data_IF_086378209335
#
_entry.id   IF_086378209335
#
_cell.length_a   1.000
_cell.length_b   1.000
_cell.length_c   1.000
_cell.angle_alpha   90.00
_cell.angle_beta   90.00
_cell.angle_gamma   90.00
#
_symmetry.space_group_name_H-M   'P 1'
#
loop_
_entity.id
_entity.type
_entity.pdbx_description
1 polymer ?
#
# COMPACT_ATOMS: atom_id res chain seq x y z
N UNK A 1 3.92 -13.56 2.65
CA UNK A 1 3.07 -13.26 1.27
C UNK A 1 3.20 -12.04 0.99
N UNK A 2 3.18 -11.52 -0.48
CA UNK A 2 3.49 -9.74 -0.82
C UNK A 2 3.25 -9.68 -2.60
N UNK A 3 2.80 -8.93 -3.02
CA UNK A 3 2.89 -9.16 -4.39
C UNK A 3 3.74 -8.85 -4.93
N UNK A 4 4.20 -8.54 -5.89
CA UNK A 4 5.54 -8.02 -6.84
C UNK A 4 5.49 -6.37 -7.26
N UNK A 5 6.55 -6.02 -6.72
CA UNK A 5 6.86 -4.59 -6.85
C UNK A 5 7.11 -4.18 -8.28
N UNK A 6 7.85 -4.64 -9.13
CA UNK A 6 7.79 -4.67 -10.64
C UNK A 6 5.87 -4.37 -11.48
N UNK A 7 5.17 -5.10 -10.88
CA UNK A 7 3.47 -5.45 -11.23
C UNK A 7 2.72 -4.63 -10.55
N UNK A 8 2.82 -4.45 -9.03
CA UNK A 8 1.62 -4.12 -8.25
C UNK A 8 2.53 -3.00 -7.31
N UNK A 9 1.32 -1.52 -7.55
CA UNK A 9 1.80 -0.44 -6.57
C UNK A 9 1.62 -0.50 -5.18
N UNK A 10 0.74 -1.40 -4.57
CA UNK A 10 0.76 -1.98 -3.51
C UNK A 10 2.35 -2.99 -2.65
N UNK A 11 2.59 -3.90 -3.73
CA UNK A 11 4.03 -4.40 -3.26
C UNK A 11 4.67 -3.44 -3.12
N UNK A 12 5.23 -1.86 -4.27
CA UNK A 12 6.14 -1.07 -3.82
C UNK A 12 6.07 -0.33 -2.24
N UNK A 13 4.40 0.20 -1.96
CA UNK A 13 4.04 0.70 -0.31
C UNK A 13 4.94 -0.59 0.57
N UNK A 14 4.70 -2.09 0.92
CA UNK A 14 4.97 -3.16 1.37
C UNK A 14 6.59 -2.92 1.37
N UNK A 15 7.24 -2.91 0.06
CA UNK A 15 9.04 -2.71 0.14
C UNK A 15 9.43 -1.24 0.48
N UNK A 16 8.51 -0.10 0.64
CA UNK A 16 9.30 0.88 0.80
C UNK A 16 8.68 1.30 2.75
N UNK A 17 7.60 0.74 3.34
CA UNK A 17 7.51 0.28 4.47
C UNK A 17 8.50 0.18 5.14
N UNK A 18 8.86 -1.35 4.52
CA UNK A 18 9.76 -2.20 5.12
C UNK A 18 11.32 -1.48 5.22
N UNK A 19 11.37 -0.77 4.53
CA UNK A 19 12.78 -0.10 4.29
C UNK A 19 13.18 1.08 5.06
N UNK A 20 11.94 2.07 5.01
CA UNK A 20 12.06 3.03 5.89
C UNK A 20 11.79 2.36 7.24
N UNK A 21 11.03 1.31 7.81
CA UNK A 21 11.37 1.01 9.45
C UNK A 21 12.48 0.61 9.32
N UNK A 22 13.80 -0.18 8.62
CA UNK A 22 14.87 -0.18 8.86
C UNK A 22 16.14 0.52 8.78
N UNK A 23 15.47 1.73 8.24
CA UNK A 23 16.24 3.03 8.26
C UNK A 23 15.98 3.56 10.07
N UNK A 24 15.00 3.73 10.62
CA UNK A 24 14.76 3.74 11.58
C UNK A 24 15.23 2.54 13.23
N UNK A 25 15.93 1.94 12.37
CA UNK A 25 16.56 1.29 13.39
C UNK A 25 17.80 2.25 13.83
N UNK A 26 18.12 1.50 15.22
CA UNK A 26 19.40 1.86 15.48
C UNK A 26 21.14 1.89 14.72
N UNK A 27 21.94 2.86 14.59
CA UNK A 27 22.76 2.68 13.25
C UNK A 27 22.22 2.15 11.83
N UNK A 28 20.28 2.58 11.84
CA UNK A 28 19.71 2.49 9.99
C UNK A 28 20.77 3.65 9.21
N UNK A 29 20.86 2.79 7.63
CA UNK A 29 21.14 3.46 6.80
C UNK A 29 21.22 2.58 5.47
N UNK A 30 20.98 3.20 4.20
CA UNK A 30 20.01 2.38 3.15
C UNK A 30 21.43 1.06 2.81
N UNK A 31 22.44 1.02 3.34
CA UNK A 31 22.78 -0.57 3.42
C UNK A 31 22.42 -1.26 4.21
N UNK A 32 22.14 -1.08 5.40
CA UNK A 32 21.37 -2.06 6.41
C UNK A 32 19.71 -2.21 6.28
N UNK A 33 19.35 -1.09 5.34
CA UNK A 33 18.04 -1.58 5.12
C UNK A 33 17.79 -1.99 3.90
N UNK A 34 19.02 -2.00 2.49
CA UNK A 34 18.97 -3.39 1.28
C UNK A 34 18.81 -4.58 2.41
N UNK A 35 19.62 -5.13 3.43
CA UNK A 35 20.31 -6.29 4.10
C UNK A 35 18.83 -6.40 4.92
N UNK A 36 18.25 -5.79 5.60
CA UNK A 36 16.48 -6.19 6.27
C UNK A 36 15.68 -6.49 4.91
N UNK A 37 15.36 -5.94 4.04
CA UNK A 37 14.72 -5.88 2.80
C UNK A 37 14.98 -7.30 2.29
N UNK A 38 16.61 -7.45 1.98
CA UNK A 38 16.75 -8.61 1.34
C UNK A 38 16.30 -9.83 2.00
N UNK A 39 16.53 -10.08 3.55
CA UNK A 39 16.41 -11.07 4.43
C UNK A 39 14.63 -10.97 4.27
N UNK A 40 13.87 -9.73 4.32
CA UNK A 40 12.17 -9.94 4.19
C UNK A 40 12.10 -10.74 3.05
N UNK A 41 12.80 -10.64 1.51
CA UNK A 41 12.40 -11.05 0.80
C UNK A 41 12.67 -12.71 0.52
N UNK A 42 13.89 -13.10 1.21
CA UNK A 42 14.42 -14.68 1.27
C UNK A 42 13.03 -15.97 2.09
N UNK A 43 12.30 -14.43 2.72
CA UNK A 43 10.94 -15.60 3.06
C UNK A 43 9.82 -15.47 2.58
N UNK A 44 9.66 -14.84 1.45
CA UNK A 44 8.49 -14.76 0.73
C UNK A 44 8.14 -15.90 0.05
N UNK A 45 7.67 -16.52 0.26
CA UNK A 45 7.24 -18.04 -0.85
C UNK A 45 6.75 -17.70 -1.87
N UNK A 46 5.98 -16.64 -2.27
CA UNK A 46 5.02 -15.97 -3.47
C UNK A 46 4.87 -14.57 -3.62
N UNK A 47 5.02 -14.00 -5.06
CA UNK A 47 5.19 -12.90 -5.82
C UNK A 47 4.17 -12.49 -6.30
N UNK A 48 2.77 -12.40 -6.38
CA UNK A 48 1.38 -12.60 -6.76
C UNK A 48 1.79 -11.15 -7.96
N UNK A 49 1.10 -11.03 -8.94
CA UNK A 49 1.47 -10.00 -9.82
C UNK A 49 0.39 -8.69 -9.33
N UNK A 50 -0.51 -8.91 -8.62
CA UNK A 50 -1.12 -7.55 -7.75
C UNK A 50 -1.80 -8.41 -6.78
N UNK A 51 -2.03 -6.82 -5.27
CA UNK A 51 -2.48 -7.17 -3.62
C UNK A 51 -3.34 -8.20 -3.83
N UNK A 52 -4.65 -7.66 -4.44
CA UNK A 52 -5.78 -9.18 -4.25
C UNK A 52 -5.23 -10.37 -4.32
N UNK A 53 -4.27 -10.91 -5.38
CA UNK A 53 -3.88 -12.14 -5.88
C UNK A 53 -2.90 -12.63 -4.42
N UNK A 54 -2.13 -11.47 -4.04
CA UNK A 54 -1.73 -12.54 -2.54
C UNK A 54 -2.65 -12.41 -1.47
N UNK A 55 -3.58 -11.43 -1.65
CA UNK A 55 -4.91 -11.91 -0.74
C UNK A 55 -5.41 -13.20 -1.06
N UNK A 56 -6.37 -13.79 -1.92
CA UNK A 56 -6.39 -14.95 -2.20
C UNK A 56 -5.22 -15.99 -2.30
N UNK A 57 -4.17 -15.69 -2.02
CA UNK A 57 -3.30 -16.64 -1.78
C UNK A 57 -2.38 -16.77 -0.24
N UNK A 58 -2.50 -15.77 0.30
CA UNK A 58 -2.52 -16.49 1.60
C UNK A 58 -4.03 -16.85 2.36
N UNK A 59 -5.32 -16.07 2.49
CA UNK A 59 -6.45 -16.31 2.87
C UNK A 59 -7.31 -16.98 2.07
N UNK A 60 -7.48 -17.66 0.80
CA UNK A 60 -8.00 -18.55 0.64
C UNK A 60 -7.45 -20.08 -0.09
N UNK A 61 -6.08 -20.03 -0.37
CA UNK A 61 -5.04 -21.01 -0.22
C UNK A 61 -4.67 -21.10 0.87
N UNK A 62 -4.86 -20.69 1.82
CA UNK A 62 -3.82 -20.80 3.07
C UNK A 62 -2.34 -21.03 2.71
N UNK A 63 -1.61 -19.98 2.31
CA UNK A 63 -0.26 -20.07 1.81
C UNK A 63 0.57 -18.74 2.49
N UNK A 64 1.37 -19.23 3.83
CA UNK A 64 2.28 -18.67 4.19
C UNK A 64 1.99 -17.94 5.79
N UNK A 65 2.68 -17.74 6.61
CA UNK A 65 2.36 -17.39 7.63
C UNK A 65 1.95 -15.83 8.21
N UNK A 66 2.32 -14.86 7.14
CA UNK A 66 1.92 -13.09 6.72
C UNK A 66 1.38 -13.05 6.04
N UNK A 67 0.65 -11.45 5.64
CA UNK A 67 0.32 -11.23 4.64
C UNK A 67 0.82 -9.75 4.43
N UNK A 68 1.83 -9.23 4.11
CA UNK A 68 1.73 -7.64 3.92
C UNK A 68 0.79 -7.19 3.15
N UNK A 69 -0.44 -6.54 4.29
CA UNK A 69 -1.84 -6.01 2.83
C UNK A 69 -1.66 -4.59 3.06
N UNK A 70 -2.43 -4.15 1.77
CA UNK A 70 -3.09 -2.87 2.55
C UNK A 70 -3.96 -3.49 3.71
N UNK A 71 -4.33 -2.00 4.46
CA UNK A 71 -5.32 -1.82 5.28
C UNK A 71 -6.75 -2.44 5.16
N UNK A 72 -7.13 -1.41 4.06
CA UNK A 72 -8.62 -1.69 3.11
C UNK A 72 -8.71 -3.70 2.97
N UNK A 73 -7.83 -4.09 2.73
CA UNK A 73 -8.05 -5.39 2.17
C UNK A 73 -7.65 -6.65 3.42
N UNK A 74 -6.80 -5.62 4.47
CA UNK A 74 -7.03 -6.49 6.17
C UNK A 74 -8.45 -6.73 6.33
N UNK A 75 -8.75 -5.60 6.58
CA UNK A 75 -10.74 -5.60 6.84
C UNK A 75 -11.20 -6.11 6.70
N UNK A 76 -11.37 -5.86 5.41
CA UNK A 76 -12.40 -6.37 4.31
C UNK A 76 -12.11 -7.86 4.61
N UNK A 77 -10.72 -8.86 4.46
CA UNK A 77 -10.81 -10.50 4.27
C UNK A 77 -11.27 -10.61 6.21
N UNK A 78 -10.96 -9.68 7.27
CA UNK A 78 -11.97 -10.08 8.44
C UNK A 78 -13.16 -10.05 8.13
N UNK A 79 -13.85 -8.53 7.78
CA UNK A 79 -14.92 -8.46 7.73
C UNK A 79 -15.63 -9.87 7.29
N UNK A 80 -15.28 -10.66 5.68
CA UNK A 80 -15.72 -11.76 5.06
C UNK A 80 -15.43 -12.61 5.47
N UNK A 81 -14.66 -13.06 6.23
CA UNK A 81 -14.16 -14.54 6.60
C UNK A 81 -14.41 -14.76 8.13
N UNK A 82 -14.90 -13.87 9.18
CA UNK A 82 -14.82 -13.52 9.97
C UNK A 82 -13.49 -13.89 11.08
N UNK A 83 -13.20 -13.04 12.14
CA UNK A 83 -12.47 -12.18 13.10
C UNK A 83 -11.39 -13.57 13.63
N UNK A 84 -12.10 -14.74 13.43
CA UNK A 84 -11.57 -16.02 14.05
C UNK A 84 -10.72 -17.07 13.38
N UNK A 85 -10.36 -16.14 12.53
CA UNK A 85 -9.10 -17.05 11.49
C UNK A 85 -8.49 -16.06 11.17
N UNK A 86 -8.10 -14.78 11.06
CA UNK A 86 -7.40 -14.05 10.80
C UNK A 86 -7.03 -12.57 11.92
N UNK A 87 -5.97 -12.45 12.24
CA UNK A 87 -5.81 -11.21 12.84
C UNK A 87 -4.79 -10.34 12.06
N UNK A 88 -5.62 -8.57 11.91
CA UNK A 88 -4.90 -7.65 11.67
C UNK A 88 -3.60 -7.22 13.16
N UNK A 89 -2.41 -7.34 12.68
CA UNK A 89 -1.16 -7.20 13.13
C UNK A 89 -0.55 -5.88 12.35
N UNK A 90 -1.19 -4.31 13.42
CA UNK A 90 -0.89 -3.36 13.55
C UNK A 90 0.96 -3.17 13.40
N UNK A 91 1.96 -2.62 12.77
CA UNK A 91 3.66 -2.89 13.12
C UNK A 91 3.56 -0.91 14.14
N UNK A 92 4.12 -0.95 14.68
CA UNK A 92 5.17 0.17 15.50
C UNK A 92 5.22 1.37 14.30
N UNK A 93 5.64 1.27 12.77
CA UNK A 93 5.67 1.91 12.15
C UNK A 93 5.03 1.76 10.65
N UNK A 94 4.61 2.24 9.93
CA UNK A 94 4.60 2.21 8.49
C UNK A 94 4.19 3.51 7.35
N UNK A 95 4.25 3.16 6.54
CA UNK A 95 4.12 4.62 5.50
C UNK A 95 2.81 4.77 5.17
N UNK A 96 2.62 6.50 4.47
CA UNK A 96 1.49 6.86 4.63
C UNK A 96 1.59 6.63 2.93
N UNK A 97 0.45 5.60 2.55
CA UNK A 97 0.43 5.25 1.34
C UNK A 97 -0.99 6.10 0.22
N UNK A 98 -0.41 6.93 -0.52
CA UNK A 98 -1.85 7.92 -1.07
C UNK A 98 -2.01 7.42 -2.74
N UNK A 99 -2.87 6.60 -2.34
CA UNK A 99 -3.54 6.12 -3.88
C UNK A 99 -4.23 7.36 -5.00
N UNK A 100 -3.22 7.56 -5.83
CA UNK A 100 -4.03 9.31 -6.66
C UNK A 100 -5.00 9.01 -7.87
N UNK A 101 -5.62 9.94 -7.78
CA UNK A 101 -6.28 10.08 -8.90
C UNK A 101 -6.34 10.84 -10.18
N UNK A 102 -6.97 10.49 -11.38
CA UNK A 102 -6.31 11.45 -12.62
C UNK A 102 -7.45 11.53 -13.34
N UNK A 103 -7.72 12.81 -13.93
CA UNK A 103 -8.72 12.76 -15.14
C UNK A 103 -6.99 12.38 -16.89
N UNK A 104 -7.75 12.14 -17.41
CA UNK A 104 -6.97 11.58 -18.65
C UNK A 104 -7.46 12.38 -19.60
N UNK A 105 -6.72 13.58 -20.02
CA UNK A 105 -7.20 14.35 -20.87
C UNK A 105 -7.42 13.97 -22.10
N UNK A 106 -6.52 13.50 -22.68
CA UNK A 106 -6.53 12.78 -24.51
C UNK A 106 -7.70 11.72 -24.44
N UNK A 107 -8.33 11.07 -23.88
CA UNK A 107 -10.05 10.24 -23.37
C UNK A 107 -10.81 11.05 -23.49
N UNK A 108 -10.72 11.70 -22.60
CA UNK A 108 -11.92 12.54 -21.99
C UNK A 108 -12.16 13.89 -23.31
N UNK A 109 -10.96 14.52 -23.95
CA UNK A 109 -11.43 15.13 -25.26
C UNK A 109 -11.45 14.59 -26.17
N UNK A 110 -11.38 13.44 -26.45
CA UNK A 110 -11.75 12.76 -27.93
C UNK A 110 -12.77 11.88 -27.76
N UNK A 111 -13.55 11.54 -26.27
CA UNK A 111 -14.92 10.99 -26.13
C UNK A 111 -16.35 11.91 -25.51
N UNK A 112 -15.65 13.31 -25.58
CA UNK A 112 -16.72 14.01 -25.09
C UNK A 112 -17.20 14.56 -23.67
N UNK A 113 -16.17 13.51 -22.53
CA UNK A 113 -16.26 13.06 -21.16
C UNK A 113 -16.11 14.12 -20.41
N UNK A 114 -15.41 15.15 -20.64
CA UNK A 114 -14.54 15.76 -19.51
C UNK A 114 -15.47 16.43 -18.36
N UNK A 115 -16.72 16.64 -18.46
CA UNK A 115 -17.48 17.54 -17.34
C UNK A 115 -17.88 16.11 -16.67
N UNK A 116 -17.86 15.17 -17.25
CA UNK A 116 -18.84 13.79 -15.83
C UNK A 116 -17.34 13.14 -15.67
N UNK A 117 -16.63 13.17 -16.33
CA UNK A 117 -15.00 12.39 -15.52
C UNK A 117 -14.59 13.02 -14.53
N UNK A 118 -14.62 14.33 -14.60
CA UNK A 118 -14.05 15.52 -13.85
C UNK A 118 -14.94 15.07 -12.37
N UNK A 119 -16.34 15.75 -12.44
CA UNK A 119 -17.37 15.61 -11.71
C UNK A 119 -17.50 14.31 -10.34
N UNK A 120 -16.94 12.77 -11.67
CA UNK A 120 -16.74 11.72 -10.94
C UNK A 120 -15.56 11.86 -10.08
N UNK A 121 -14.49 12.43 -10.52
CA UNK A 121 -13.21 12.71 -9.46
C UNK A 121 -13.62 13.29 -8.01
N UNK A 122 -14.29 14.61 -8.43
CA UNK A 122 -14.43 15.46 -7.49
C UNK A 122 -15.87 15.31 -6.67
N UNK A 123 -16.58 14.48 -6.77
CA UNK A 123 -17.62 13.10 -6.19
C UNK A 123 -16.76 12.64 -4.95
N UNK A 124 -15.64 12.00 -5.11
CA UNK A 124 -14.44 11.39 -4.19
C UNK A 124 -14.54 12.61 -3.43
N UNK A 125 -14.18 13.63 -2.99
CA UNK A 125 -13.54 14.33 -2.34
C UNK A 125 -15.07 15.50 -1.78
N UNK A 126 -16.24 14.88 -1.89
CA UNK A 126 -17.31 15.12 -0.58
C UNK A 126 -17.32 14.64 0.55
N UNK A 127 -17.93 15.47 1.31
CA UNK A 127 -18.44 14.69 2.47
C UNK A 127 -19.17 12.70 2.26
N UNK A 128 -20.41 12.90 1.29
CA UNK A 128 -20.50 11.43 1.13
C UNK A 128 -19.43 10.27 0.42
N UNK A 129 -19.04 11.35 -0.67
CA UNK A 129 -17.44 10.39 -1.48
C UNK A 129 -16.51 9.75 -0.27
N UNK A 130 -16.06 10.39 0.69
CA UNK A 130 -15.38 10.32 1.61
C UNK A 130 -16.06 9.87 2.93
N UNK A 131 -17.63 9.45 3.20
CA UNK A 131 -18.03 8.81 3.97
C UNK A 131 -17.90 6.88 3.56
N UNK A 132 -18.14 6.91 1.62
CA UNK A 132 -18.05 5.18 1.40
C UNK A 132 -16.45 5.02 1.44
N UNK A 133 -15.97 5.96 1.32
CA UNK A 133 -14.25 5.36 1.47
C UNK A 133 -14.03 4.89 2.65
N UNK A 134 -14.66 5.39 3.95
CA UNK A 134 -14.43 5.08 5.19
C UNK A 134 -15.21 3.57 5.25
N UNK A 135 -16.59 3.22 5.14
CA UNK A 135 -17.10 2.49 4.84
C UNK A 135 -16.27 1.15 4.48
N UNK A 136 -15.30 1.61 3.21
CA UNK A 136 -15.08 0.51 2.68
C UNK A 136 -13.32 0.20 3.11
N UNK A 137 -13.32 0.80 4.24
CA UNK A 137 -11.86 0.43 5.21
C UNK A 137 -10.87 1.13 4.13
N UNK A 138 -10.62 2.48 3.76
CA UNK A 138 -10.02 3.55 3.68
C UNK A 138 -10.02 4.85 4.45
N UNK A 139 -8.82 4.98 4.78
CA UNK A 139 -8.78 6.04 5.66
C UNK A 139 -9.49 7.27 4.88
N UNK A 140 -10.44 8.17 5.25
CA UNK A 140 -10.41 9.48 4.92
C UNK A 140 -9.99 10.94 4.90
N UNK A 141 -9.77 11.57 3.94
CA UNK A 141 -9.15 12.94 4.47
C UNK A 141 -10.02 13.43 4.86
N UNK A 142 -11.21 14.20 4.84
CA UNK A 142 -12.09 14.90 5.21
C UNK A 142 -12.12 14.46 7.11
N UNK A 143 -12.04 15.91 7.61
CA UNK A 143 -11.14 15.72 9.21
C UNK A 143 -12.75 15.25 10.20
N UNK A 144 -13.70 15.49 9.68
CA UNK A 144 -15.25 15.39 9.60
C UNK A 144 -15.64 13.77 9.99
N UNK A 145 -15.41 13.36 8.91
CA UNK A 145 -15.34 12.01 8.26
C UNK A 145 -14.22 11.21 9.12
N UNK A 146 -13.02 11.56 9.15
CA UNK A 146 -12.24 10.47 10.12
C UNK A 146 -12.54 10.70 11.17
N UNK A 147 -12.96 11.71 12.01
CA UNK A 147 -13.23 11.54 13.28
C UNK A 147 -14.29 10.37 13.79
N UNK A 148 -15.00 10.26 12.68
CA UNK A 148 -16.50 9.83 13.02
C UNK A 148 -16.04 7.84 13.00
N UNK A 149 -14.98 7.72 12.19
CA UNK A 149 -14.39 6.82 11.96
C UNK A 149 -13.21 6.45 12.52
N UNK A 150 -13.02 6.94 13.12
CA UNK A 150 -11.62 6.51 14.15
C UNK A 150 -11.30 5.42 14.96
N UNK A 151 -12.38 4.74 15.48
CA UNK A 151 -11.97 3.72 16.04
C UNK A 151 -12.24 2.64 15.42
N UNK A 152 -12.25 2.88 13.82
CA UNK A 152 -12.17 1.24 12.68
C UNK A 152 -10.88 1.26 12.71
N UNK A 153 -9.64 2.04 12.52
CA UNK A 153 -8.81 2.27 12.27
C UNK A 153 -7.73 2.41 13.55
N UNK A 154 -6.72 1.35 13.35
CA UNK A 154 -5.33 1.06 13.91
C UNK A 154 -4.79 2.95 14.56
N UNK A 155 -4.09 2.61 15.52
CA UNK A 155 -3.35 4.16 15.50
C UNK A 155 -1.73 3.50 14.99
N UNK A 156 -1.37 3.80 13.87
CA UNK A 156 -0.02 3.56 13.89
C UNK A 156 0.78 4.56 13.26
N UNK A 157 2.07 4.77 13.79
CA UNK A 157 2.87 6.10 13.20
C UNK A 157 3.20 6.01 11.27
N UNK A 158 2.60 6.86 11.25
CA UNK A 158 3.27 6.50 9.60
C UNK A 158 4.52 8.04 9.21
N UNK A 159 4.86 8.15 8.44
CA UNK A 159 6.32 8.39 7.75
C UNK A 159 5.49 8.48 5.92
N UNK A 160 5.73 9.38 5.67
CA UNK A 160 5.51 9.78 4.18
C UNK A 160 6.64 9.89 3.24
N UNK A 161 6.66 9.20 1.78
CA UNK A 161 7.38 9.08 1.09
C UNK A 161 8.31 10.02 0.56
N UNK A 162 7.18 11.63 0.51
CA UNK A 162 8.40 12.50 0.19
C UNK A 162 9.89 12.80 1.72
N UNK A 163 9.26 12.76 2.25
CA UNK A 163 10.31 12.80 3.62
C UNK A 163 11.43 12.08 3.53
N UNK A 164 10.73 10.41 3.10
CA UNK A 164 11.71 9.09 3.41
C UNK A 164 12.62 8.85 2.40
N UNK A 165 11.58 9.42 1.05
CA UNK A 165 12.58 8.73 -0.37
C UNK A 165 12.93 10.19 -1.36
N UNK A 166 12.91 11.27 -0.69
CA UNK A 166 12.69 12.04 -1.83
C UNK A 166 11.60 12.38 -3.34
N UNK A 167 10.42 11.43 -2.52
CA UNK A 167 9.24 11.17 -3.44
C UNK A 167 9.54 10.25 -4.67
N UNK A 168 8.21 10.35 -5.33
CA UNK A 168 7.85 9.03 -6.06
C UNK A 168 9.17 8.61 -7.46
N UNK A 169 9.48 10.01 -7.59
CA UNK A 169 9.89 9.87 -8.77
C UNK A 169 11.62 9.23 -8.35
N UNK A 170 12.44 9.27 -6.88
CA UNK A 170 13.21 9.36 -6.90
C UNK A 170 13.54 7.37 -6.42
N UNK A 171 12.33 7.28 -5.41
CA UNK A 171 11.63 6.33 -5.16
C UNK A 171 12.00 4.82 -6.15
N UNK A 172 11.14 5.30 -7.45
CA UNK A 172 11.06 4.49 -8.03
C UNK A 172 12.08 3.89 -9.29
N UNK A 173 13.26 5.14 -9.55
CA UNK A 173 14.21 5.10 -10.16
C UNK A 173 15.83 4.03 -9.02
N UNK A 174 15.43 4.36 -7.81
CA UNK A 174 16.32 3.86 -7.07
C UNK A 174 15.85 2.48 -6.99
N UNK A 175 14.71 1.88 -6.72
CA UNK A 175 14.68 0.65 -5.98
C UNK A 175 13.80 -0.25 -7.25
N UNK A 176 12.88 0.37 -8.05
CA UNK A 176 12.05 -0.56 -8.78
C UNK A 176 12.10 -0.43 -10.26
N UNK A 177 13.16 0.61 -10.73
CA UNK A 177 13.27 0.64 -12.20
C UNK A 177 14.37 -0.85 -12.44
N UNK A 178 14.33 -0.73 -13.77
CA UNK A 178 15.39 -2.36 -14.05
C UNK A 178 16.69 -1.83 -14.01
N UNK A 179 17.21 -2.94 -12.91
CA UNK A 179 18.48 -3.03 -12.35
C UNK A 179 18.50 -2.44 -10.77
N UNK A 180 17.30 -1.84 -10.66
CA UNK A 180 17.08 -1.05 -9.45
C UNK A 180 17.45 -2.14 -8.21
N UNK A 181 17.32 -1.54 -7.13
CA UNK A 181 17.85 -2.06 -6.10
C UNK A 181 16.80 -3.32 -5.50
N UNK A 182 15.60 -3.52 -6.11
CA UNK A 182 14.54 -4.86 -5.88
C UNK A 182 15.07 -5.71 -7.10
N UNK A 183 15.66 -5.66 -7.55
CA UNK A 183 16.75 -6.25 -9.04
C UNK A 183 17.73 -7.08 -7.94
N UNK A 184 18.40 -6.24 -7.49
CA UNK A 184 19.18 -6.77 -6.51
C UNK A 184 19.79 -7.39 -5.61
N UNK A 185 18.30 -7.37 -4.70
CA UNK A 185 18.16 -8.16 -3.83
C UNK A 185 17.37 -9.66 -4.05
N UNK A 186 16.43 -9.18 -5.49
CA UNK A 186 15.73 -10.86 -5.75
C UNK A 186 16.49 -11.66 -6.98
N UNK A 187 17.74 -11.44 -7.37
CA UNK A 187 18.62 -12.34 -7.78
C UNK A 187 19.49 -12.85 -6.71
N UNK A 188 19.06 -14.53 -6.82
CA UNK A 188 19.66 -15.81 -6.24
C UNK A 188 20.84 -15.95 -6.74
#
# INVERSE_FOLDING_TARGET
ITPNPKTSGGARWNYLAAWGYAKQLKGGSDATAQDFVKKLYSNVKVLDSGARGSTTTFVERGIGDVLIAWENEAYLSVKELGPDKFEIVTPSVSILAEPPVAVVDKVVDKRGTRKVATEYLNYLYTTEGQEIAAQNYYRPIDKKVAAKYEKQFAKVKLFNITEAFGGWTKAQKTHFADGGIFDQISVK
#
